data_IF_840055319552
#
_entry.id   IF_840055319552
#
_cell.length_a   1.000
_cell.length_b   1.000
_cell.length_c   1.000
_cell.angle_alpha   90.00
_cell.angle_beta   90.00
_cell.angle_gamma   90.00
#
_symmetry.space_group_name_H-M   'P 1'
#
loop_
_entity.id
_entity.type
_entity.pdbx_description
1 polymer ?
#
# COMPACT_ATOMS: atom_id res chain seq x y z
N UNK A 1 35.36 -2.29 -17.50
CA UNK A 1 33.75 -1.35 -17.56
C UNK A 1 33.46 -1.71 -18.40
N UNK A 2 32.35 -2.39 -18.64
CA UNK A 2 31.66 -2.70 -19.18
C UNK A 2 30.02 -1.63 -18.92
N UNK A 3 30.01 -1.19 -20.18
CA UNK A 3 29.26 -0.23 -20.72
C UNK A 3 27.93 -0.97 -20.82
N UNK A 4 26.81 -0.99 -20.22
CA UNK A 4 25.53 -1.33 -19.94
C UNK A 4 24.92 -0.27 -19.69
N UNK A 5 24.54 0.80 -20.70
CA UNK A 5 23.75 2.16 -20.78
C UNK A 5 22.48 0.69 -20.90
N UNK A 6 21.94 0.80 -19.77
CA UNK A 6 20.21 0.58 -19.99
C UNK A 6 19.59 1.53 -20.87
N UNK A 7 19.17 0.89 -21.58
CA UNK A 7 18.20 1.67 -22.42
C UNK A 7 17.42 2.46 -21.63
N UNK A 8 16.93 3.54 -21.59
CA UNK A 8 15.44 3.94 -21.30
C UNK A 8 14.60 3.79 -22.33
N UNK A 9 13.12 3.64 -22.17
CA UNK A 9 12.43 3.19 -22.68
C UNK A 9 12.31 4.41 -23.98
N UNK A 10 12.96 3.93 -25.18
CA UNK A 10 12.67 6.01 -26.26
C UNK A 10 11.79 6.10 -26.63
N UNK A 11 10.36 6.19 -25.33
CA UNK A 11 9.34 7.10 -26.13
C UNK A 11 9.82 8.17 -24.69
N UNK A 12 9.75 7.71 -23.44
CA UNK A 12 10.43 8.73 -22.71
C UNK A 12 11.26 9.53 -22.36
N UNK A 13 12.44 9.26 -23.29
CA UNK A 13 13.57 9.96 -23.08
C UNK A 13 13.35 11.29 -24.60
N UNK A 14 12.44 11.23 -25.20
CA UNK A 14 11.71 11.94 -26.23
C UNK A 14 11.15 13.33 -25.91
N UNK A 15 10.32 12.75 -24.41
CA UNK A 15 9.67 13.65 -23.98
C UNK A 15 10.00 14.69 -22.36
N UNK A 16 11.22 14.27 -22.41
CA UNK A 16 12.22 14.88 -21.06
C UNK A 16 12.86 15.95 -22.12
N UNK A 17 13.12 17.34 -21.58
CA UNK A 17 14.44 18.05 -21.89
C UNK A 17 15.94 17.87 -21.70
N UNK A 18 16.41 17.00 -21.15
CA UNK A 18 17.19 16.19 -20.69
C UNK A 18 17.54 15.14 -20.48
N UNK A 19 18.41 14.16 -19.57
CA UNK A 19 18.60 12.94 -19.36
C UNK A 19 18.60 13.26 -17.75
N UNK A 20 17.97 12.61 -17.02
CA UNK A 20 17.97 12.65 -15.96
C UNK A 20 18.34 11.86 -14.95
N UNK A 21 18.69 10.27 -15.71
CA UNK A 21 19.56 9.56 -15.34
C UNK A 21 21.07 9.81 -14.48
N UNK A 22 21.61 10.46 -15.18
CA UNK A 22 23.14 10.68 -14.42
C UNK A 22 22.95 11.61 -12.72
N UNK A 23 22.03 12.34 -12.85
CA UNK A 23 21.40 12.84 -11.63
C UNK A 23 20.57 11.99 -10.41
N UNK A 24 19.72 11.07 -11.32
CA UNK A 24 19.24 9.71 -9.98
C UNK A 24 20.16 8.97 -9.54
N UNK A 25 21.27 8.88 -10.47
CA UNK A 25 22.50 8.23 -9.91
C UNK A 25 23.33 8.16 -9.07
N UNK A 26 23.40 9.83 -8.58
CA UNK A 26 24.14 9.99 -7.87
C UNK A 26 24.53 9.72 -6.76
N UNK A 27 25.79 9.63 -5.94
CA UNK A 27 26.07 8.72 -4.77
C UNK A 27 25.71 9.59 -3.64
N UNK A 28 25.36 10.88 -3.48
CA UNK A 28 25.15 11.67 -1.99
C UNK A 28 23.48 11.28 -2.18
N UNK A 29 22.95 10.59 -2.85
CA UNK A 29 21.13 10.37 -2.58
C UNK A 29 21.43 9.09 -2.82
N UNK A 30 21.81 7.72 -1.46
CA UNK A 30 21.95 6.35 -2.10
C UNK A 30 20.53 5.87 -2.01
N UNK A 31 19.39 6.63 -1.67
CA UNK A 31 17.45 6.42 -1.31
C UNK A 31 17.10 6.71 -2.77
N UNK A 32 17.46 7.78 -3.51
CA UNK A 32 17.54 7.92 -4.90
C UNK A 32 17.65 6.96 -6.12
N UNK A 33 19.19 6.99 -5.95
CA UNK A 33 20.20 6.34 -5.98
C UNK A 33 19.56 4.75 -6.50
N UNK A 34 18.78 4.06 -5.14
CA UNK A 34 18.45 2.67 -5.29
C UNK A 34 17.06 2.41 -6.19
N UNK A 35 16.20 3.35 -5.58
CA UNK A 35 15.34 3.72 -6.35
C UNK A 35 15.09 3.17 -7.87
N UNK A 36 15.84 4.39 -8.73
CA UNK A 36 15.92 4.86 -9.72
C UNK A 36 16.95 3.34 -10.49
N UNK A 37 17.73 3.03 -10.06
CA UNK A 37 18.14 1.52 -10.38
C UNK A 37 17.07 0.21 -10.53
N UNK A 38 16.31 0.29 -9.78
CA UNK A 38 15.10 -0.67 -9.22
C UNK A 38 13.83 -0.11 -10.60
N UNK A 39 13.69 0.62 -10.01
CA UNK A 39 11.81 0.88 -10.68
C UNK A 39 12.60 1.77 -12.26
N UNK A 40 13.49 2.41 -12.49
CA UNK A 40 13.56 3.37 -13.69
C UNK A 40 14.52 2.54 -14.81
N UNK A 41 15.58 1.92 -13.91
CA UNK A 41 16.77 0.88 -14.86
C UNK A 41 16.28 -0.78 -15.04
N UNK A 42 15.07 -1.04 -14.03
CA UNK A 42 14.73 -2.25 -14.04
C UNK A 42 16.39 -3.10 -13.81
N UNK A 43 16.75 -2.84 -13.07
CA UNK A 43 18.24 -3.81 -12.80
C UNK A 43 17.71 -5.09 -12.20
N UNK A 44 17.95 -6.16 -12.54
CA UNK A 44 17.57 -7.47 -11.76
C UNK A 44 17.94 -7.38 -10.56
N UNK A 45 16.94 -8.35 -9.29
CA UNK A 45 17.09 -8.44 -8.29
C UNK A 45 18.45 -8.81 -7.16
N UNK A 46 19.40 -9.54 -8.32
CA UNK A 46 20.33 -10.14 -8.48
C UNK A 46 21.50 -9.03 -8.51
N UNK A 47 21.23 -8.20 -8.85
CA UNK A 47 22.42 -6.87 -9.49
C UNK A 47 23.30 -6.43 -8.17
N UNK A 48 24.13 -6.88 -8.51
CA UNK A 48 25.22 -6.70 -6.69
C UNK A 48 25.65 -5.18 -6.73
N UNK A 49 25.09 -3.88 -7.97
CA UNK A 49 25.40 -2.90 -7.55
C UNK A 49 23.68 -2.10 -7.27
N UNK A 50 22.82 -2.73 -6.88
CA UNK A 50 21.53 -2.86 -6.84
C UNK A 50 21.37 -3.01 -5.42
N UNK A 51 21.94 -4.23 -5.19
CA UNK A 51 21.70 -4.24 -3.68
C UNK A 51 23.06 -3.61 -2.77
N UNK A 52 24.40 -2.96 -3.59
CA UNK A 52 24.76 -2.10 -2.99
C UNK A 52 24.01 -0.86 -1.94
N UNK A 53 23.16 -0.27 -3.23
CA UNK A 53 22.92 0.91 -3.28
C UNK A 53 21.48 0.96 -2.20
N UNK A 54 20.97 -0.41 -2.40
CA UNK A 54 19.71 -0.93 -1.03
C UNK A 54 20.27 -1.08 0.54
N UNK A 55 21.78 -1.68 0.24
CA UNK A 55 22.22 -1.63 2.05
C UNK A 55 22.24 0.01 2.09
N UNK A 56 23.23 0.81 1.21
CA UNK A 56 23.68 2.14 1.49
C UNK A 56 22.21 2.72 2.00
N UNK A 57 21.13 2.87 1.10
CA UNK A 57 19.74 3.70 1.47
C UNK A 57 19.06 3.53 2.68
N UNK A 58 19.40 1.71 3.32
CA UNK A 58 19.29 1.79 4.58
C UNK A 58 20.05 2.27 6.33
N UNK A 59 21.30 2.20 5.46
CA UNK A 59 21.87 3.40 6.43
C UNK A 59 22.05 4.03 6.63
N UNK A 60 22.00 5.03 5.47
CA UNK A 60 21.82 6.65 5.73
C UNK A 60 20.49 7.32 4.98
N UNK A 61 20.23 8.08 5.25
CA UNK A 61 19.57 9.47 4.61
C UNK A 61 17.74 8.85 5.18
N UNK A 62 16.54 9.12 4.73
CA UNK A 62 15.48 9.21 5.46
C UNK A 62 14.75 7.71 5.82
N UNK A 63 14.85 6.34 5.16
CA UNK A 63 15.09 4.82 6.14
C UNK A 63 15.69 5.44 7.13
N UNK A 64 16.62 5.28 7.65
CA UNK A 64 17.59 4.94 8.80
C UNK A 64 16.85 6.14 9.87
N UNK A 65 16.38 7.53 9.34
CA UNK A 65 15.84 8.23 9.89
C UNK A 65 14.36 8.30 10.59
N UNK A 66 14.13 7.76 9.77
CA UNK A 66 12.19 7.01 10.32
C UNK A 66 12.22 6.05 10.94
N UNK A 67 13.60 4.98 10.82
CA UNK A 67 13.99 4.06 11.68
C UNK A 67 14.51 4.61 13.05
N UNK A 68 15.36 5.20 13.21
CA UNK A 68 15.48 5.79 14.69
C UNK A 68 14.89 6.51 15.19
N UNK A 69 13.18 7.11 14.79
CA UNK A 69 12.32 7.24 15.35
C UNK A 69 11.30 6.76 16.43
N UNK A 70 11.59 5.14 15.64
CA UNK A 70 11.29 4.07 16.21
C UNK A 70 11.14 3.61 17.47
N UNK A 71 10.26 3.53 18.47
CA UNK A 71 9.79 2.88 20.12
C UNK A 71 10.81 1.51 19.86
N UNK A 72 11.10 1.04 21.29
CA UNK A 72 11.96 -0.44 21.28
C UNK A 72 10.64 -1.30 21.15
N UNK A 73 8.93 -1.12 21.04
CA UNK A 73 8.08 -1.93 21.04
C UNK A 73 8.24 -2.39 19.05
N UNK A 74 8.44 -1.19 18.28
CA UNK A 74 8.30 -1.59 17.02
C UNK A 74 6.93 -0.23 16.57
N UNK A 75 6.66 0.63 17.24
CA UNK A 75 5.85 1.62 16.60
C UNK A 75 6.70 2.90 16.87
N UNK A 76 5.02 3.89 16.03
CA UNK A 76 6.10 5.33 16.29
C UNK A 76 5.00 5.93 16.96
N UNK A 77 5.23 7.29 17.65
CA UNK A 77 4.49 8.25 18.56
C UNK A 77 3.35 7.03 19.84
N UNK A 78 2.82 6.43 19.22
CA UNK A 78 2.00 6.07 20.87
C UNK A 78 2.07 3.98 19.99
N UNK A 79 1.95 3.40 21.17
CA UNK A 79 1.34 1.97 20.77
C UNK A 79 -0.20 2.02 20.67
N UNK A 80 -0.73 0.90 19.55
CA UNK A 80 -1.76 0.27 19.75
C UNK A 80 -1.67 0.33 17.81
N UNK A 81 -3.05 0.46 17.44
CA UNK A 81 -3.25 0.08 15.63
C UNK A 81 -2.89 1.49 14.73
N UNK A 82 -1.93 2.42 15.57
CA UNK A 82 -0.63 3.38 15.00
C UNK A 82 -1.63 4.44 14.03
N UNK A 83 -2.78 4.48 13.62
CA UNK A 83 -3.09 5.63 12.29
C UNK A 83 -3.39 6.79 12.95
N UNK A 84 -3.46 7.28 14.37
CA UNK A 84 -3.30 8.18 14.56
C UNK A 84 -1.89 8.67 15.39
N UNK A 85 -1.27 9.89 15.77
CA UNK A 85 -1.67 11.00 14.86
C UNK A 85 -1.10 10.71 13.37
N UNK A 86 -1.85 11.10 12.14
CA UNK A 86 -1.87 11.40 10.86
C UNK A 86 -0.48 11.52 10.31
N UNK A 87 0.19 10.84 9.51
CA UNK A 87 1.84 11.24 9.33
C UNK A 87 3.19 11.08 10.00
N UNK A 88 2.55 10.85 11.32
CA UNK A 88 3.59 10.49 12.30
C UNK A 88 3.49 9.13 12.95
N UNK A 89 2.75 8.26 13.16
CA UNK A 89 2.43 7.06 13.85
C UNK A 89 2.74 5.89 13.04
N UNK A 90 2.66 5.04 13.71
CA UNK A 90 3.00 3.29 12.86
C UNK A 90 2.29 3.54 11.50
N UNK A 91 1.13 3.51 11.27
CA UNK A 91 0.64 3.31 9.86
C UNK A 91 1.50 4.33 8.89
N UNK A 92 1.56 5.36 8.97
CA UNK A 92 2.43 6.58 7.91
C UNK A 92 4.09 6.21 7.79
N UNK A 93 4.45 5.75 8.93
CA UNK A 93 6.09 5.45 8.98
C UNK A 93 6.11 4.32 8.25
N UNK A 94 5.25 2.90 8.14
CA UNK A 94 5.66 1.59 7.52
C UNK A 94 5.34 2.17 5.97
N UNK A 95 4.27 3.13 6.04
CA UNK A 95 3.83 3.59 4.18
C UNK A 95 5.00 4.16 3.22
N UNK A 96 5.55 5.18 4.47
CA UNK A 96 6.76 5.82 4.06
C UNK A 96 7.80 5.17 4.06
N UNK A 97 8.11 3.90 4.54
CA UNK A 97 9.14 3.33 4.54
C UNK A 97 8.90 2.36 3.19
N UNK A 98 8.10 1.49 2.92
CA UNK A 98 7.54 0.92 1.51
C UNK A 98 7.80 1.85 1.00
N UNK A 99 7.20 3.61 0.29
CA UNK A 99 7.80 4.09 -0.54
C UNK A 99 9.14 4.37 -0.93
N UNK A 100 9.90 4.48 0.24
CA UNK A 100 11.50 4.70 0.13
C UNK A 100 11.61 3.43 -0.25
N UNK A 101 11.46 1.99 -0.08
CA UNK A 101 11.85 0.90 -0.87
C UNK A 101 12.67 -0.16 0.21
N UNK A 102 12.07 0.20 1.58
CA UNK A 102 12.63 -0.45 2.88
C UNK A 102 11.95 -1.60 2.65
N UNK A 103 13.00 -2.86 3.25
CA UNK A 103 13.04 -4.24 3.31
C UNK A 103 13.67 -4.76 4.81
N UNK A 104 12.77 -5.43 5.03
CA UNK A 104 12.77 -6.55 6.63
C UNK A 104 14.29 -7.37 6.42
N UNK A 105 14.28 -8.01 4.80
CA UNK A 105 15.66 -8.60 4.89
C UNK A 105 17.10 -7.39 5.41
N UNK A 106 16.84 -6.53 5.27
CA UNK A 106 18.06 -5.56 5.47
C UNK A 106 17.98 -4.75 6.41
N UNK A 107 16.58 -4.83 6.82
CA UNK A 107 16.93 -4.40 8.62
C UNK A 107 15.69 -5.33 9.94
N UNK A 108 16.03 -5.61 10.84
CA UNK A 108 15.62 -6.33 11.85
C UNK A 108 14.18 -5.49 12.53
N UNK A 109 14.40 -4.17 12.51
CA UNK A 109 13.44 -2.96 13.11
C UNK A 109 11.94 -3.18 12.08
N UNK A 110 12.68 -3.23 10.66
CA UNK A 110 11.27 -3.20 9.95
C UNK A 110 9.88 -4.55 10.39
N UNK A 111 11.07 -5.68 10.26
CA UNK A 111 10.38 -7.03 10.73
C UNK A 111 9.78 -6.51 11.84
N UNK A 112 10.11 -6.01 13.03
CA UNK A 112 9.39 -5.94 14.26
C UNK A 112 8.32 -4.73 13.99
N UNK A 113 7.83 -3.48 13.53
CA UNK A 113 7.36 -2.70 12.96
C UNK A 113 6.57 -3.39 12.26
N UNK A 114 6.37 -4.36 11.33
CA UNK A 114 5.45 -4.82 10.46
C UNK A 114 4.81 -6.11 11.72
N UNK A 115 5.38 -6.71 12.30
CA UNK A 115 5.10 -7.56 13.17
C UNK A 115 4.05 -7.03 14.43
N UNK A 116 4.51 -6.33 14.81
CA UNK A 116 3.75 -5.28 15.96
C UNK A 116 2.29 -4.86 15.19
N UNK A 117 2.59 -4.00 14.27
CA UNK A 117 1.48 -3.28 13.91
C UNK A 117 0.34 -4.69 13.25
N UNK A 118 0.77 -5.70 12.72
CA UNK A 118 -0.60 -6.77 12.60
C UNK A 118 -0.83 -6.78 13.93
N UNK A 119 -0.33 -7.27 14.59
CA UNK A 119 -0.81 -7.77 16.10
C UNK A 119 -1.51 -6.56 17.10
N UNK A 120 -1.50 -5.64 16.69
CA UNK A 120 -2.37 -4.67 16.93
C UNK A 120 -3.48 -3.79 16.36
N UNK A 121 -3.21 -4.29 14.74
CA UNK A 121 -4.24 -3.88 13.62
C UNK A 121 -5.11 -4.60 13.30
N UNK A 122 -4.63 -5.58 12.89
CA UNK A 122 -5.28 -7.07 12.25
C UNK A 122 -6.35 -7.77 13.49
N UNK A 123 -7.56 -7.55 12.76
CA UNK A 123 -8.55 -8.03 13.45
C UNK A 123 -8.79 -9.86 13.13
N UNK A 124 -9.50 -10.58 13.99
CA UNK A 124 -10.07 -11.68 14.13
C UNK A 124 -10.02 -12.22 12.74
N UNK A 125 -11.94 -11.34 12.10
CA UNK A 125 -12.12 -11.56 10.85
C UNK A 125 -11.96 -10.77 9.99
N UNK A 126 -10.29 -10.77 10.03
CA UNK A 126 -9.13 -11.29 8.83
C UNK A 126 -8.69 -9.12 8.57
N UNK A 127 -9.89 -7.95 9.23
CA UNK A 127 -9.75 -7.06 8.76
C UNK A 127 -8.81 -6.28 9.15
N UNK A 128 -8.08 -5.11 8.79
CA UNK A 128 -6.94 -4.05 9.45
C UNK A 128 -7.78 -2.90 10.08
N UNK A 129 -7.62 -2.37 10.82
CA UNK A 129 -8.44 -1.16 11.56
C UNK A 129 -7.44 -0.09 12.10
N UNK A 130 -8.51 0.47 12.21
CA UNK A 130 -7.55 2.21 12.73
C UNK A 130 -8.05 2.39 13.94
N UNK A 131 -8.44 1.53 14.77
CA UNK A 131 -8.57 1.63 16.22
C UNK A 131 -8.65 -0.30 16.67
N UNK A 132 -8.38 -0.29 18.19
CA UNK A 132 -8.51 -1.42 18.16
C UNK A 132 -9.66 -2.46 17.87
N UNK A 133 -11.43 -2.00 17.50
CA UNK A 133 -12.11 -2.38 16.73
C UNK A 133 -12.36 -2.45 15.22
N UNK A 134 -13.23 -3.26 15.36
CA UNK A 134 -13.97 -3.41 13.68
C UNK A 134 -14.61 -2.15 13.18
N UNK A 135 -14.87 -0.96 13.94
CA UNK A 135 -15.89 -0.24 13.64
C UNK A 135 -14.29 0.89 12.92
N UNK A 136 -12.79 0.96 12.80
CA UNK A 136 -12.27 1.37 12.47
C UNK A 136 -12.07 1.20 11.03
N UNK A 137 -12.34 -0.29 10.67
CA UNK A 137 -11.99 -0.83 8.90
C UNK A 137 -12.54 0.23 7.76
N UNK A 138 -11.44 0.36 7.20
CA UNK A 138 -11.76 2.03 5.85
C UNK A 138 -11.10 0.99 5.00
N UNK A 139 -11.73 0.89 3.65
CA UNK A 139 -11.13 0.26 2.37
C UNK A 139 -9.36 0.76 1.90
N UNK A 140 -9.62 2.04 2.01
CA UNK A 140 -8.00 2.82 2.03
C UNK A 140 -7.37 2.65 2.83
N UNK A 141 -7.39 1.99 3.80
CA UNK A 141 -6.49 1.64 4.90
C UNK A 141 -5.72 -0.40 4.72
N UNK A 142 -6.75 -0.59 4.68
CA UNK A 142 -6.70 -2.13 3.87
C UNK A 142 -6.01 -2.24 2.52
N UNK A 143 -6.09 -1.20 1.53
CA UNK A 143 -5.54 -0.95 0.19
C UNK A 143 -3.77 -0.61 0.51
N UNK A 144 -4.03 0.63 1.64
CA UNK A 144 -2.56 1.23 1.98
C UNK A 144 -1.84 0.03 2.76
N UNK A 145 -2.01 -0.47 3.66
CA UNK A 145 -1.68 -1.38 4.25
C UNK A 145 -1.13 -2.85 4.02
N UNK A 146 -1.99 -3.66 3.08
CA UNK A 146 -1.69 -4.65 2.38
C UNK A 146 -0.34 -4.61 1.30
N UNK A 147 -0.61 -3.22 0.42
CA UNK A 147 0.34 -3.18 -0.34
C UNK A 147 1.81 -3.02 0.59
N UNK A 148 1.63 -1.97 1.71
CA UNK A 148 2.87 -1.19 2.75
C UNK A 148 3.77 -2.50 3.01
N UNK A 149 2.91 -3.44 3.51
CA UNK A 149 3.27 -4.78 4.07
C UNK A 149 3.85 -5.64 3.11
N UNK A 150 3.53 -5.75 2.30
CA UNK A 150 4.29 -6.16 1.19
C UNK A 150 5.35 -6.04 0.36
N UNK A 151 5.69 -4.81 -0.25
CA UNK A 151 6.93 -3.98 -0.24
C UNK A 151 8.17 -4.20 0.96
N UNK A 152 7.35 -4.03 1.82
CA UNK A 152 8.41 -4.37 3.26
C UNK A 152 8.91 -5.64 3.40
N UNK A 153 8.38 -6.92 2.86
CA UNK A 153 8.52 -8.07 2.74
C UNK A 153 8.04 -8.90 3.79
N UNK A 154 7.48 -8.42 4.71
CA UNK A 154 6.37 -9.22 5.48
C UNK A 154 5.91 -10.71 5.15
N UNK A 155 5.89 -11.17 5.60
CA UNK A 155 5.28 -12.84 6.40
C UNK A 155 3.83 -12.95 5.23
N UNK A 156 4.00 -13.01 3.91
CA UNK A 156 2.90 -13.36 2.96
C UNK A 156 1.45 -14.17 4.06
N UNK A 157 1.89 -14.96 4.45
CA UNK A 157 0.98 -16.03 5.58
C UNK A 157 0.01 -15.20 6.43
N UNK A 158 0.95 -14.09 6.95
CA UNK A 158 0.28 -13.27 8.25
C UNK A 158 -0.47 -12.28 7.16
N UNK A 159 -0.71 -11.98 6.30
CA UNK A 159 -1.19 -10.85 5.35
C UNK A 159 -2.77 -11.65 4.97
N UNK A 160 -2.58 -13.23 4.44
CA UNK A 160 -3.82 -13.87 4.34
C UNK A 160 -4.94 -13.35 4.36
N UNK A 161 -4.93 -13.57 5.32
CA UNK A 161 -6.73 -13.03 6.23
C UNK A 161 -7.17 -11.69 5.78
N UNK A 162 -6.48 -10.71 5.91
CA UNK A 162 -6.22 -9.45 5.26
C UNK A 162 -7.23 -9.35 3.49
N UNK A 163 -6.07 -10.36 3.22
CA UNK A 163 -6.65 -10.42 1.39
C UNK A 163 -7.09 -11.01 1.10
N UNK A 164 -7.81 -12.05 2.22
CA UNK A 164 -9.37 -12.78 1.80
C UNK A 164 -10.22 -11.70 2.45
N UNK A 165 -10.48 -10.97 3.40
CA UNK A 165 -11.05 -10.20 3.77
C UNK A 165 -11.48 -9.08 2.88
N UNK A 166 -10.43 -8.38 2.22
CA UNK A 166 -10.55 -7.23 1.24
C UNK A 166 -10.98 -7.59 0.19
N UNK A 167 -10.98 -9.30 -0.20
CA UNK A 167 -11.45 -9.58 -1.79
C UNK A 167 -12.96 -9.75 -1.10
N UNK A 168 -13.24 -10.39 -0.29
CA UNK A 168 -14.96 -10.36 0.37
C UNK A 168 -15.42 -9.00 0.29
N UNK A 169 -15.23 -8.04 0.81
CA UNK A 169 -15.78 -6.80 0.84
C UNK A 169 -15.83 -6.18 -0.29
N UNK A 170 -15.06 -6.22 -1.53
CA UNK A 170 -15.16 -5.72 -2.71
C UNK A 170 -16.62 -6.70 -3.31
N UNK A 171 -16.40 -7.93 -3.50
CA UNK A 171 -16.87 -8.82 -4.35
C UNK A 171 -18.58 -9.21 -3.49
N UNK A 172 -18.64 -9.12 -2.18
CA UNK A 172 -19.83 -9.48 -1.24
C UNK A 172 -19.95 -10.98 -0.70
N UNK A 173 -18.81 -11.42 -1.05
CA UNK A 173 -19.13 -13.35 -1.35
C UNK A 173 -18.63 -13.69 0.19
N UNK A 174 -19.35 -14.48 0.91
CA UNK A 174 -19.28 -14.88 2.22
C UNK A 174 -19.03 -13.99 3.49
N UNK A 175 -19.25 -12.52 2.99
CA UNK A 175 -19.38 -11.69 3.62
C UNK A 175 -21.06 -11.09 4.45
N UNK A 176 -21.13 -10.88 5.73
CA UNK A 176 -22.39 -10.50 6.23
C UNK A 176 -22.78 -9.22 5.88
N UNK A 177 -24.14 -8.49 6.05
CA UNK A 177 -24.16 -7.50 6.20
C UNK A 177 -24.17 -6.86 7.22
N UNK A 178 -24.42 -5.60 7.55
CA UNK A 178 -23.60 -5.40 9.19
C UNK A 178 -24.21 -5.44 10.35
N UNK A 179 -25.62 -5.64 10.01
CA UNK A 179 -26.85 -5.98 10.91
C UNK A 179 -26.61 -7.63 11.76
N UNK A 180 -25.95 -8.19 11.05
CA UNK A 180 -25.32 -9.89 11.61
C UNK A 180 -24.77 -9.85 12.35
N UNK A 181 -24.55 -9.23 14.07
CA UNK A 181 -23.63 -8.93 14.82
C UNK A 181 -22.85 -10.14 14.84
N UNK A 182 -23.23 -11.34 14.92
CA UNK A 182 -22.25 -12.73 15.32
C UNK A 182 -21.78 -12.97 13.90
N UNK A 183 -21.87 -12.76 12.85
CA UNK A 183 -21.05 -13.47 11.89
C UNK A 183 -19.67 -13.35 11.66
N UNK A 184 -18.73 -13.91 11.81
CA UNK A 184 -17.70 -13.71 12.11
C UNK A 184 -16.33 -12.92 11.07
N UNK A 185 -17.40 -12.97 9.74
CA UNK A 185 -17.06 -11.87 8.64
C UNK A 185 -18.36 -10.97 8.42
N UNK A 186 -18.07 -10.04 8.52
CA UNK A 186 -19.17 -8.95 8.19
C UNK A 186 -18.55 -7.41 7.72
N UNK A 187 -19.67 -6.76 6.97
CA UNK A 187 -19.65 -5.19 6.68
C UNK A 187 -19.51 -4.23 7.87
N UNK A 188 -19.15 -3.14 8.01
CA UNK A 188 -19.05 -2.32 9.39
C UNK A 188 -20.02 -1.18 8.96
N UNK A 189 -21.05 -0.81 8.89
CA UNK A 189 -22.13 0.47 8.57
C UNK A 189 -21.47 1.00 7.56
N UNK A 190 -21.49 0.95 6.56
CA UNK A 190 -21.29 2.05 5.22
C UNK A 190 -20.21 2.27 5.04
N UNK A 191 -18.97 1.23 5.28
CA UNK A 191 -17.64 1.60 5.68
C UNK A 191 -16.89 1.11 4.29
N UNK A 192 -17.39 -0.13 3.87
CA UNK A 192 -16.46 -0.71 2.62
C UNK A 192 -17.59 -1.12 2.08
N UNK A 193 -17.02 -2.27 1.12
CA UNK A 193 -17.91 -3.13 0.23
C UNK A 193 -17.70 -2.94 -1.41
N UNK A 194 -18.30 -3.25 -2.24
CA UNK A 194 -18.42 -2.97 -3.86
C UNK A 194 -18.27 -1.51 -4.57
N UNK A 195 -18.68 -0.73 -3.40
CA UNK A 195 -18.65 1.20 -3.89
C UNK A 195 -17.47 1.27 -2.83
N UNK A 196 -16.64 0.85 -2.38
CA UNK A 196 -15.60 1.57 -1.55
C UNK A 196 -16.34 2.69 -0.50
N UNK A 197 -17.22 2.41 -0.18
CA UNK A 197 -18.30 3.90 1.14
C UNK A 197 -17.25 4.16 2.01
N UNK A 198 -17.56 5.04 2.17
CA UNK A 198 -16.36 5.63 3.61
C UNK A 198 -17.51 6.90 4.06
N UNK A 199 -17.02 6.48 5.82
CA UNK A 199 -17.48 7.67 6.67
C UNK A 199 -17.70 9.14 6.46
N UNK A 200 -16.20 9.15 6.41
CA UNK A 200 -15.31 10.55 6.00
C UNK A 200 -16.17 10.83 4.60
N UNK A 201 -16.54 10.03 3.70
CA UNK A 201 -16.85 10.75 2.34
C UNK A 201 -18.16 10.85 2.83
N UNK A 202 -18.94 10.97 3.74
CA UNK A 202 -20.55 11.11 3.65
C UNK A 202 -21.51 9.75 3.51
N UNK A 203 -20.59 8.30 3.52
CA UNK A 203 -21.03 7.16 3.01
C UNK A 203 -21.34 6.96 1.73
N UNK A 204 -20.65 8.11 0.55
CA UNK A 204 -20.63 7.46 -0.80
C UNK A 204 -19.58 6.79 -0.77
N UNK A 205 -19.63 6.24 -2.58
CA UNK A 205 -19.06 5.38 -3.19
C UNK A 205 -17.31 6.40 -3.27
N UNK A 206 -16.35 5.30 -3.52
CA UNK A 206 -15.00 6.18 -2.65
C UNK A 206 -13.74 5.73 -3.90
N UNK A 207 -13.70 6.63 -5.27
CA UNK A 207 -12.44 5.89 -5.67
C UNK A 207 -11.53 6.07 -5.47
N UNK A 208 -11.36 6.82 -4.59
CA UNK A 208 -10.00 6.49 -3.23
C UNK A 208 -9.65 5.25 -2.72
N UNK A 209 -10.75 4.62 -1.93
CA UNK A 209 -10.35 3.71 -1.46
C UNK A 209 -10.24 2.22 -2.61
N UNK A 210 -11.22 2.86 -3.21
CA UNK A 210 -11.04 1.64 -4.77
C UNK A 210 -9.49 1.52 -5.52
N UNK A 211 -9.15 2.50 -5.75
CA UNK A 211 -6.97 2.39 -6.44
C UNK A 211 -6.68 1.64 -5.63
N UNK A 212 -6.81 2.31 -3.97
CA UNK A 212 -5.45 1.92 -3.16
C UNK A 212 -6.17 -0.17 -2.51
N UNK A 213 -7.19 -0.60 -2.86
CA UNK A 213 -7.32 -1.69 -2.62
C UNK A 213 -6.84 -2.76 -3.96
N UNK A 214 -7.53 -1.80 -5.42
CA UNK A 214 -7.31 -2.82 -6.45
C UNK A 214 -5.63 -2.60 -6.30
N UNK A 215 -4.82 -1.76 -6.15
CA UNK A 215 -3.48 -1.86 -6.02
C UNK A 215 -2.53 -3.16 -5.35
N UNK A 216 -2.98 -3.17 -4.18
CA UNK A 216 -2.95 -4.03 -3.63
C UNK A 216 -3.08 -5.53 -3.64
N UNK A 217 -4.46 -5.84 -3.86
CA UNK A 217 -4.94 -7.03 -5.13
C UNK A 217 -4.20 -7.20 -5.94
N UNK A 218 -3.42 -6.77 -6.84
CA UNK A 218 -3.20 -6.59 -8.39
C UNK A 218 -2.13 -7.47 -7.90
N UNK A 219 -0.97 -6.64 -6.78
CA UNK A 219 0.37 -7.34 -6.08
C UNK A 219 0.30 -8.53 -5.36
N UNK A 220 -0.64 -9.38 -4.55
CA UNK A 220 -0.72 -10.44 -4.17
C UNK A 220 -2.01 -11.20 -4.26
N UNK A 221 -0.74 -12.75 -4.33
CA UNK A 221 -1.75 -13.81 -4.86
C UNK A 221 -1.92 -14.28 -3.64
N UNK A 222 -3.94 -14.00 -3.36
CA UNK A 222 -4.62 -14.38 -2.04
C UNK A 222 -4.64 -16.26 -2.39
N UNK A 223 -4.45 -16.95 -0.72
CA UNK A 223 -4.86 -18.31 -0.68
C UNK A 223 -6.04 -18.53 -1.78
N UNK A 224 -7.39 -17.80 -2.18
CA UNK A 224 -8.41 -17.85 -2.87
C UNK A 224 -7.77 -17.07 -4.32
N UNK A 225 -7.26 -17.22 -5.62
CA UNK A 225 -6.77 -16.93 -6.33
C UNK A 225 -8.28 -16.01 -7.20
N UNK A 226 -8.91 -17.24 -7.45
CA UNK A 226 -10.28 -16.78 -7.91
C UNK A 226 -11.08 -15.94 -7.58
N UNK A 227 -11.77 -15.65 -6.28
CA UNK A 227 -11.78 -14.31 -5.42
C UNK A 227 -11.04 -13.51 -5.78
N UNK A 228 -9.62 -13.42 -5.43
CA UNK A 228 -9.13 -12.23 -5.87
C UNK A 228 -9.17 -11.83 -7.16
N UNK A 229 -9.00 -12.10 -8.08
CA UNK A 229 -9.94 -11.93 -9.78
C UNK A 229 -10.70 -11.36 -9.89
N UNK A 230 -11.90 -12.04 -9.28
CA UNK A 230 -13.52 -11.56 -9.00
C UNK A 230 -13.22 -9.97 -8.73
N UNK A 231 -12.55 -9.74 -7.70
CA UNK A 231 -12.61 -8.60 -6.99
C UNK A 231 -11.90 -7.74 -7.73
N UNK A 232 -10.74 -8.19 -8.27
CA UNK A 232 -9.86 -6.92 -8.92
C UNK A 232 -10.96 -6.72 -10.65
N UNK A 233 -11.51 -7.42 -10.46
CA UNK A 233 -12.42 -7.37 -12.26
C UNK A 233 -13.53 -6.30 -11.81
N UNK A 234 -14.58 -6.44 -10.35
CA UNK A 234 -15.61 -5.70 -9.94
C UNK A 234 -15.00 -4.45 -9.73
N UNK A 235 -13.59 -4.20 -8.92
CA UNK A 235 -13.05 -2.85 -8.20
C UNK A 235 -12.69 -2.22 -9.77
N UNK A 236 -12.02 -2.50 -10.51
CA UNK A 236 -11.75 -2.35 -12.07
C UNK A 236 -12.74 -1.59 -12.71
N UNK A 237 -13.96 -2.37 -12.65
CA UNK A 237 -15.57 -2.02 -13.49
C UNK A 237 -15.58 -0.71 -12.84
N UNK A 238 -15.69 -1.00 -11.14
CA UNK A 238 -16.43 0.51 -10.56
C UNK A 238 -15.83 1.98 -10.84
N UNK A 239 -14.41 1.74 -11.18
CA UNK A 239 -13.49 2.55 -11.28
C UNK A 239 -12.97 3.20 -12.26
N UNK A 240 -13.97 2.42 -13.59
CA UNK A 240 -13.77 2.91 -14.73
C UNK A 240 -15.41 3.14 -15.14
N UNK A 241 -16.02 2.87 -14.48
CA UNK A 241 -17.49 3.46 -14.88
C UNK A 241 -17.87 5.11 -14.19
N UNK A 242 -16.96 5.41 -13.14
CA UNK A 242 -16.41 6.86 -13.48
C UNK A 242 -16.27 7.69 -14.31
N UNK A 243 -15.75 7.19 -15.68
CA UNK A 243 -15.55 7.64 -16.25
C UNK A 243 -14.22 8.90 -16.59
N UNK A 244 -13.27 8.71 -16.31
CA UNK A 244 -12.08 8.92 -16.20
C UNK A 244 -11.82 10.20 -16.98
N UNK A 245 -12.29 10.95 -17.32
CA UNK A 245 -11.76 12.04 -18.77
C UNK A 245 -10.31 12.04 -19.07
N UNK A 246 -9.88 12.01 -20.33
CA UNK A 246 -8.22 12.18 -19.91
C UNK A 246 -8.05 13.88 -19.85
N UNK A 247 -7.65 14.27 -18.58
CA UNK A 247 -7.33 14.81 -17.91
C UNK A 247 -8.18 15.77 -16.61
N UNK A 248 -9.12 15.05 -16.55
CA UNK A 248 -10.05 15.25 -15.59
C UNK A 248 -9.80 14.60 -13.98
N UNK A 249 -9.53 15.32 -13.34
CA UNK A 249 -9.72 14.66 -11.60
C UNK A 249 -11.24 13.79 -11.64
N UNK A 250 -11.38 12.15 -11.30
CA UNK A 250 -12.82 12.04 -11.10
C UNK A 250 -13.38 12.68 -10.35
N UNK A 251 -14.54 13.11 -10.79
CA UNK A 251 -15.93 13.40 -10.63
C UNK A 251 -16.09 12.51 -9.12
N UNK A 252 -16.11 12.71 -7.99
CA UNK A 252 -16.99 12.70 -7.02
C UNK A 252 -18.45 11.40 -7.36
N UNK A 253 -18.69 10.66 -7.54
CA UNK A 253 -19.47 9.84 -8.17
C UNK A 253 -20.40 10.32 -7.21
N UNK A 254 -21.43 10.73 -7.57
CA UNK A 254 -22.81 11.11 -6.79
C UNK A 254 -22.72 12.60 -6.22
N UNK A 255 -22.36 13.45 -6.77
CA UNK A 255 -22.45 14.92 -6.86
C UNK A 255 -23.27 15.53 -8.23
N UNK A 256 -24.58 16.10 -8.34
CA UNK A 256 -25.03 16.27 -9.64
C UNK A 256 -24.29 17.99 -10.11
N UNK A 257 -24.48 17.50 -11.34
CA UNK A 257 -23.39 18.91 -11.96
C UNK A 257 -23.99 19.78 -11.59
N UNK A 258 -23.31 20.83 -10.79
CA UNK A 258 -23.81 22.41 -10.52
C UNK A 258 -23.61 23.11 -11.87
N UNK A 259 -24.96 23.46 -12.45
CA UNK A 259 -25.43 24.15 -13.87
C UNK A 259 -25.11 25.92 -13.68
#
# INVERSE_FOLDING_TARGET
MSRRTAQINAPLSRRLKGDPIPWLLEKEDPGARYLAMRDVLGLPAEDRELHLARRQAHAHGPIATVLDKMDRSGYWVQPGPGYGPKYRSTVWSLILLAQLGARVEEDRRIAKATGYYLDNALLEGGQISSSSGPGGTVDCLQGNMLWALTELGCDQERLQPAVEWTARSVTGEGISPASEKDAPRRYYASKCGPTFACGANNKKPCAWGGVKVMHALAILPGRNPALVRRAIAQGAEFLLEGNPRPGGVPQRVGQPAER
#
